data_IF_388644952500
#
_entry.id   IF_388644952500
#
_cell.length_a   1.000
_cell.length_b   1.000
_cell.length_c   1.000
_cell.angle_alpha   90.00
_cell.angle_beta   90.00
_cell.angle_gamma   90.00
#
_symmetry.space_group_name_H-M   'P 1'
#
loop_
_entity.id
_entity.type
_entity.pdbx_description
1 polymer ?
#
# COMPACT_ATOMS: atom_id res chain seq x y z
N UNK A 1 14.08 5.01 -7.28
CA UNK A 1 12.68 4.23 -8.48
C UNK A 1 13.50 2.87 -8.61
N UNK A 2 13.16 1.58 -8.92
CA UNK A 2 13.03 0.58 -9.28
C UNK A 2 12.53 0.44 -10.37
N UNK A 3 12.50 0.64 -12.24
CA UNK A 3 11.36 0.10 -12.62
C UNK A 3 11.77 -1.31 -12.90
N UNK A 4 12.54 -2.00 -12.54
CA UNK A 4 12.69 -3.75 -12.86
C UNK A 4 12.11 -4.13 -11.39
N UNK A 5 12.38 -3.93 -10.14
CA UNK A 5 11.80 -4.31 -9.11
C UNK A 5 10.01 -3.54 -9.19
N UNK A 6 9.92 -2.78 -9.40
CA UNK A 6 8.11 -2.26 -9.94
C UNK A 6 7.72 -3.40 -11.09
N UNK A 7 8.13 -3.73 -11.81
CA UNK A 7 7.17 -4.35 -12.84
C UNK A 7 7.21 -5.76 -12.40
N UNK A 8 8.63 -6.46 -11.89
CA UNK A 8 8.66 -7.79 -11.43
C UNK A 8 7.22 -7.66 -10.10
N UNK A 9 6.62 -7.00 -9.52
CA UNK A 9 5.84 -6.85 -8.30
C UNK A 9 4.28 -6.57 -8.98
N UNK A 10 4.22 -6.54 -10.12
CA UNK A 10 2.46 -6.43 -10.48
C UNK A 10 2.07 -7.07 -10.74
N UNK A 11 2.26 -8.30 -10.97
CA UNK A 11 1.60 -9.68 -10.75
C UNK A 11 1.00 -10.05 -9.43
N UNK A 12 2.18 -9.90 -8.45
CA UNK A 12 1.93 -10.09 -7.22
C UNK A 12 1.13 -9.01 -6.69
N UNK A 13 1.50 -8.02 -6.75
CA UNK A 13 0.32 -6.84 -6.35
C UNK A 13 -1.03 -7.01 -6.76
N UNK A 14 -1.43 -7.12 -8.56
CA UNK A 14 -2.85 -7.35 -8.59
C UNK A 14 -3.39 -8.74 -7.71
N UNK A 15 -2.46 -9.63 -7.37
CA UNK A 15 -3.36 -10.96 -6.48
C UNK A 15 -3.36 -10.00 -5.14
N UNK A 16 -2.68 -9.61 -4.17
CA UNK A 16 -3.14 -8.63 -3.26
C UNK A 16 -4.06 -7.82 -3.19
N UNK A 17 -4.30 -7.25 -4.36
CA UNK A 17 -5.42 -5.77 -4.71
C UNK A 17 -7.19 -7.08 -3.82
N UNK A 18 -7.01 -8.61 -4.55
CA UNK A 18 -8.16 -9.23 -4.38
C UNK A 18 -7.75 -9.82 -3.21
N UNK A 19 -7.13 -9.93 -2.45
CA UNK A 19 -6.65 -10.90 -1.39
C UNK A 19 -7.05 -9.83 0.30
N UNK A 20 -6.66 -8.36 0.00
CA UNK A 20 -7.06 -7.51 0.84
C UNK A 20 -7.92 -6.75 1.23
N UNK A 21 -9.22 -7.62 -0.09
CA UNK A 21 -10.49 -6.54 -0.63
C UNK A 21 -10.74 -5.78 -0.77
N UNK A 22 -9.44 -4.91 -1.76
CA UNK A 22 -9.56 -3.65 -2.53
C UNK A 22 -10.07 -3.60 -3.67
N UNK A 23 -9.59 -4.74 -4.10
CA UNK A 23 -10.64 -5.86 -5.15
C UNK A 23 -11.47 -6.64 -5.20
N UNK A 24 -12.35 -6.36 -5.87
CA UNK A 24 -13.75 -7.16 -5.87
C UNK A 24 -14.60 -7.18 -7.22
N UNK A 25 -14.82 -8.84 -7.45
CA UNK A 25 -15.02 -8.76 -8.89
C UNK A 25 -14.63 -8.20 -9.92
N UNK A 26 -13.56 -8.18 -10.11
CA UNK A 26 -12.84 -7.14 -11.21
C UNK A 26 -12.95 -5.66 -11.14
N UNK A 27 -13.24 -5.38 -10.14
CA UNK A 27 -13.89 -3.65 -10.12
C UNK A 27 -12.88 -3.19 -8.76
N UNK A 28 -12.62 -1.61 -8.66
CA UNK A 28 -11.66 -1.26 -7.65
C UNK A 28 -12.29 0.01 -7.57
N UNK A 29 -13.19 0.63 -5.96
CA UNK A 29 -13.60 1.94 -5.63
C UNK A 29 -12.07 3.31 -6.20
N UNK A 30 -12.48 3.82 -6.57
CA UNK A 30 -11.47 4.94 -7.31
C UNK A 30 -10.60 5.70 -5.91
N UNK A 31 -11.61 5.78 -5.01
CA UNK A 31 -10.92 6.37 -3.91
C UNK A 31 -9.54 5.68 -3.34
N UNK A 32 -9.45 4.32 -3.32
CA UNK A 32 -8.43 3.80 -3.06
C UNK A 32 -7.03 3.91 -3.78
N UNK A 33 -7.71 4.27 -5.48
CA UNK A 33 -6.37 4.88 -6.63
C UNK A 33 -5.95 6.29 -6.45
N UNK A 34 -7.01 7.08 -5.35
CA UNK A 34 -6.88 8.76 -4.72
C UNK A 34 -5.58 8.59 -3.39
N UNK A 35 -6.28 7.14 -2.68
CA UNK A 35 -5.50 7.42 -1.29
C UNK A 35 -4.42 6.77 -1.60
N UNK A 36 -3.84 6.12 -2.33
CA UNK A 36 -2.30 5.23 -2.74
C UNK A 36 -1.31 6.26 -3.63
N UNK A 37 -2.00 7.21 -4.72
CA UNK A 37 -1.36 8.37 -4.68
C UNK A 37 -1.44 9.53 -3.86
N UNK A 38 -1.74 9.98 -2.97
CA UNK A 38 -1.94 10.35 -1.52
C UNK A 38 -0.99 9.60 -1.00
N UNK A 39 -0.65 9.14 -0.84
CA UNK A 39 0.25 8.27 0.26
C UNK A 39 1.91 8.19 -0.33
N UNK A 40 1.80 7.90 -2.08
CA UNK A 40 3.03 8.07 -2.17
C UNK A 40 3.99 9.78 -1.97
N UNK A 41 2.95 10.66 -2.42
CA UNK A 41 2.72 12.16 -1.93
C UNK A 41 3.69 12.44 -0.66
N UNK A 42 2.90 11.83 0.43
CA UNK A 42 3.45 12.00 1.46
C UNK A 42 4.81 11.50 1.86
N UNK A 43 4.82 10.45 1.21
CA UNK A 43 6.22 10.02 1.69
C UNK A 43 7.14 11.01 0.81
N UNK A 44 6.89 11.15 -0.65
CA UNK A 44 7.87 12.22 -1.06
C UNK A 44 7.77 13.17 -0.31
N UNK A 45 7.00 13.96 0.14
CA UNK A 45 7.16 15.82 0.56
C UNK A 45 7.22 15.58 2.07
N UNK A 46 7.05 14.49 2.68
CA UNK A 46 7.13 14.72 4.28
C UNK A 46 7.93 13.20 4.91
N UNK A 47 7.79 12.68 6.01
CA UNK A 47 8.77 11.57 6.52
C UNK A 47 7.65 10.20 6.12
N UNK A 48 8.72 9.54 5.73
CA UNK A 48 8.05 7.76 5.60
C UNK A 48 6.87 7.51 6.89
N UNK A 49 7.37 7.27 8.31
CA UNK A 49 7.04 7.04 9.31
C UNK A 49 5.71 7.48 9.49
N UNK A 50 5.91 9.39 9.33
CA UNK A 50 4.73 10.25 9.72
C UNK A 50 3.58 9.31 8.16
N UNK A 51 4.04 8.94 7.50
CA UNK A 51 2.69 8.98 6.14
C UNK A 51 2.03 7.55 6.65
N UNK A 52 3.07 6.19 6.70
CA UNK A 52 2.81 5.43 7.50
C UNK A 52 1.50 5.67 8.99
N UNK A 53 1.91 6.74 9.83
CA UNK A 53 0.90 6.49 10.91
C UNK A 53 -0.18 7.39 10.39
N UNK A 54 -0.20 8.39 9.73
CA UNK A 54 -1.34 8.92 9.04
C UNK A 54 -2.49 7.60 8.10
N UNK A 55 -1.77 6.97 7.70
CA UNK A 55 -2.56 6.30 6.97
C UNK A 55 -3.00 5.21 7.25
N UNK A 56 -2.03 4.43 8.69
CA UNK A 56 -2.76 3.65 9.49
C UNK A 56 -3.82 3.53 10.26
N UNK A 57 -3.93 5.16 10.08
CA UNK A 57 -5.85 5.21 11.15
C UNK A 57 -6.53 5.04 10.04
N UNK A 58 -7.97 4.74 10.81
CA UNK A 58 -9.38 4.49 9.78
C UNK A 58 -9.75 5.83 9.80
N UNK A 59 -9.51 6.92 10.50
CA UNK A 59 -9.91 8.75 10.55
C UNK A 59 -10.79 9.19 8.93
N UNK A 60 -12.12 8.75 8.96
CA UNK A 60 -12.90 9.64 7.99
C UNK A 60 -12.53 9.20 6.57
N UNK A 61 -11.45 8.39 6.29
CA UNK A 61 -11.30 7.83 4.71
C UNK A 61 -12.91 7.09 4.52
N UNK A 62 -13.31 7.39 2.91
CA UNK A 62 -14.61 6.95 2.38
C UNK A 62 -14.05 5.34 1.95
N UNK A 63 -12.84 4.97 2.25
CA UNK A 63 -12.13 3.38 2.08
C UNK A 63 -11.25 3.11 3.13
N UNK A 64 -10.87 2.03 3.38
CA UNK A 64 -10.09 1.26 4.39
C UNK A 64 -8.93 1.56 3.59
N UNK A 65 -8.13 2.87 4.10
CA UNK A 65 -6.88 3.27 3.54
C UNK A 65 -5.97 2.43 4.31
N UNK A 66 -5.67 1.68 5.62
CA UNK A 66 -5.12 0.55 6.26
C UNK A 66 -4.93 -0.78 5.19
N UNK A 67 -5.58 -0.99 4.18
CA UNK A 67 -5.61 -2.22 3.38
C UNK A 67 -4.42 -2.15 2.51
N UNK A 68 -4.21 -0.78 1.79
CA UNK A 68 -3.46 -0.52 1.11
C UNK A 68 -2.16 -0.38 2.12
N UNK A 69 -1.96 -0.28 2.68
CA UNK A 69 -0.33 -0.19 3.88
C UNK A 69 -0.20 -1.77 4.38
N UNK A 70 -1.28 -2.94 4.15
CA UNK A 70 -1.15 -4.36 4.16
C UNK A 70 -0.77 -4.98 2.77
N UNK A 71 -1.35 -4.46 2.02
CA UNK A 71 -1.23 -5.15 0.66
C UNK A 71 -0.02 -4.74 0.04
N UNK A 72 0.34 -3.14 0.55
CA UNK A 72 2.38 -3.42 0.58
C UNK A 72 3.31 -3.33 1.34
N UNK A 73 2.61 -4.16 2.21
CA UNK A 73 3.57 -4.68 3.06
C UNK A 73 4.10 -6.20 2.69
N UNK A 74 2.98 -6.72 2.43
CA UNK A 74 2.73 -8.17 1.73
C UNK A 74 3.70 -8.00 0.61
N UNK A 75 3.57 -7.24 -0.10
CA UNK A 75 4.94 -6.88 -1.33
C UNK A 75 6.32 -7.07 -1.29
N UNK A 76 6.69 -5.91 0.25
CA UNK A 76 7.52 -5.93 0.65
C UNK A 76 7.83 -7.64 1.45
N UNK A 77 7.38 -7.50 1.84
CA UNK A 77 8.08 -9.68 2.68
C UNK A 77 8.23 -10.19 2.01
N UNK A 78 7.65 -10.55 -0.02
CA UNK A 78 7.65 -11.38 -0.83
C UNK A 78 9.40 -10.96 -0.93
N UNK A 79 9.91 -10.29 -0.63
CA UNK A 79 10.98 -9.66 -1.58
C UNK A 79 12.34 -10.42 -0.46
N UNK A 80 11.76 -10.55 0.69
CA UNK A 80 12.95 -11.29 1.72
C UNK A 80 12.14 -12.10 2.74
N UNK A 81 12.00 -13.31 1.73
CA UNK A 81 11.65 -14.95 1.87
C UNK A 81 12.51 -15.70 2.77
N UNK A 82 12.26 -16.10 4.30
CA UNK A 82 12.72 -16.70 5.14
C UNK A 82 13.79 -15.25 5.90
N UNK A 83 13.05 -14.20 6.41
CA UNK A 83 13.64 -13.42 7.11
C UNK A 83 12.70 -13.07 8.21
N UNK A 84 12.88 -13.14 9.04
CA UNK A 84 11.85 -12.54 10.35
C UNK A 84 11.29 -11.46 10.38
N UNK A 85 9.77 -11.02 9.92
CA UNK A 85 9.53 -9.63 9.65
C UNK A 85 8.56 -9.29 11.31
N UNK A 86 8.68 -8.22 11.18
CA UNK A 86 7.61 -7.67 12.15
C UNK A 86 6.02 -7.50 11.92
N UNK A 87 5.30 -7.06 12.89
CA UNK A 87 4.01 -7.18 12.76
C UNK A 87 3.46 -6.21 11.50
N UNK A 88 3.71 -5.21 11.83
CA UNK A 88 3.15 -3.73 10.92
C UNK A 88 4.74 -3.42 10.29
N UNK A 89 3.94 -2.60 8.91
CA UNK A 89 4.49 -2.03 8.12
C UNK A 89 5.68 -1.03 8.73
N UNK A 90 4.91 0.43 10.17
CA UNK A 90 5.29 0.76 10.67
C UNK A 90 6.98 0.24 11.97
N UNK A 91 6.64 -0.90 12.41
CA UNK A 91 7.75 -1.14 13.42
C UNK A 91 8.65 -1.84 12.05
N UNK A 92 8.79 -2.58 10.98
CA UNK A 92 9.75 -2.39 10.13
C UNK A 92 10.40 -0.98 9.83
N UNK A 93 9.24 0.06 9.83
CA UNK A 93 10.08 1.34 9.03
C UNK A 93 11.16 2.07 10.37
N UNK A 94 10.23 1.47 11.23
CA UNK A 94 11.76 1.99 12.60
C UNK A 94 12.38 1.29 12.80
N UNK A 95 12.22 -0.15 12.57
CA UNK A 95 13.89 -1.15 12.42
C UNK A 95 14.74 -0.34 11.36
N UNK A 96 14.27 -0.44 10.54
CA UNK A 96 15.51 0.42 9.04
C UNK A 96 15.98 1.55 9.94
N UNK A 97 14.78 2.06 10.07
CA UNK A 97 15.13 4.07 10.58
C UNK A 97 16.65 3.44 11.83
N UNK A 98 16.38 2.76 12.60
CA UNK A 98 17.72 2.22 13.82
C UNK A 98 18.83 2.01 13.30
N UNK A 99 18.92 1.25 12.11
CA UNK A 99 20.31 0.91 11.28
C UNK A 99 21.06 1.39 10.75
N UNK A 100 19.75 2.91 10.44
CA UNK A 100 20.70 4.23 10.16
C UNK A 100 20.42 4.72 8.64
N UNK A 101 20.99 6.17 8.57
CA UNK A 101 20.10 6.61 7.31
C UNK A 101 20.06 6.02 5.61
N UNK A 102 21.11 5.01 5.89
CA UNK A 102 21.04 4.09 4.36
C UNK A 102 19.70 2.93 4.43
N UNK A 103 19.72 1.92 5.50
CA UNK A 103 18.68 1.84 5.71
C UNK A 103 17.61 2.06 5.76
N UNK A 104 17.18 3.51 6.04
CA UNK A 104 16.19 4.42 5.41
C UNK A 104 16.10 5.25 4.60
N UNK A 105 16.84 4.93 4.15
CA UNK A 105 16.92 5.52 2.47
C UNK A 105 16.40 4.21 1.68
N UNK A 106 17.31 3.47 1.66
CA UNK A 106 16.48 2.00 1.53
C UNK A 106 15.31 1.19 1.26
N UNK A 107 14.42 0.96 2.72
CA UNK A 107 13.71 1.29 3.79
C UNK A 107 12.70 1.99 2.04
N UNK A 108 12.73 3.72 2.44
CA UNK A 108 12.09 4.06 1.71
C UNK A 108 11.59 3.45 0.33
N UNK A 109 12.79 3.68 -0.50
CA UNK A 109 13.05 3.10 -1.70
C UNK A 109 11.81 1.88 -2.05
N UNK A 110 11.89 0.73 -1.15
CA UNK A 110 11.35 -0.55 -1.31
C UNK A 110 9.58 -0.26 -1.38
N UNK A 111 9.04 0.99 0.15
CA UNK A 111 7.82 1.04 0.41
C UNK A 111 7.22 1.55 -1.19
N UNK A 112 8.20 2.97 -1.50
CA UNK A 112 7.87 3.84 -3.02
C UNK A 112 7.44 2.75 -3.87
N UNK A 113 8.38 1.85 -4.10
CA UNK A 113 8.81 0.83 -5.48
C UNK A 113 7.33 0.06 -5.39
N UNK A 114 6.99 -0.58 -3.74
CA UNK A 114 5.74 -1.53 -3.94
C UNK A 114 4.57 -0.49 -4.40
N UNK A 115 4.26 0.19 -3.50
CA UNK A 115 2.86 1.37 -3.65
C UNK A 115 2.92 1.64 -5.25
N UNK A 116 3.71 1.72 -5.53
CA UNK A 116 3.70 2.37 -7.35
C UNK A 116 3.45 0.78 -7.73
N UNK A 117 4.18 0.04 -7.75
CA UNK A 117 3.60 -1.45 -8.52
C UNK A 117 2.12 -1.58 -7.79
N UNK A 118 1.64 -1.58 -6.77
CA UNK A 118 0.03 -1.85 -6.62
C UNK A 118 -0.54 -0.90 -6.84
N UNK A 119 -0.40 0.67 -7.64
CA UNK A 119 -0.90 1.24 -7.75
C UNK A 119 -1.25 1.39 -9.77
N UNK A 120 0.08 0.59 -9.83
CA UNK A 120 -0.01 0.16 -11.65
C UNK A 120 -1.24 -1.03 -11.37
N UNK A 121 -1.06 -1.62 -10.90
CA UNK A 121 -1.89 -2.80 -10.70
C UNK A 121 -3.18 -2.24 -10.40
N UNK A 122 -3.53 -1.59 -10.20
CA UNK A 122 -5.11 -1.30 -9.94
C UNK A 122 -5.71 -0.45 -11.32
N UNK A 123 -5.04 -0.36 -12.28
CA UNK A 123 -5.06 0.10 -13.30
C UNK A 123 -5.42 -1.13 -14.21
N UNK A 124 -5.23 -2.38 -13.85
CA UNK A 124 -5.82 -3.82 -14.36
C UNK A 124 -7.05 -4.02 -14.19
N UNK A 125 -8.25 -3.01 -13.21
CA UNK A 125 -9.26 -3.56 -13.06
C UNK A 125 -9.95 -2.56 -13.66
N UNK A 126 -11.62 -2.67 -13.46
CA UNK A 126 -12.62 -1.52 -13.91
C UNK A 126 -12.73 -0.72 -12.11
N UNK A 127 -12.47 0.89 -12.60
CA UNK A 127 -12.16 1.94 -11.81
C UNK A 127 -14.02 2.39 -11.48
N UNK A 128 -14.59 2.02 -10.12
CA UNK A 128 -15.97 2.66 -10.19
C UNK A 128 -15.92 3.30 -9.01
N UNK A 129 -16.59 4.70 -9.21
CA UNK A 129 -17.41 5.19 -7.94
C UNK A 129 -18.10 4.68 -7.31
N UNK A 130 -17.72 4.70 -5.68
CA UNK A 130 -19.23 4.24 -4.92
C UNK A 130 -20.07 4.34 -4.97
N UNK A 131 -21.23 4.08 -5.37
CA UNK A 131 -22.73 4.67 -5.64
C UNK A 131 -23.48 5.13 -4.39
N UNK A 132 -23.28 6.46 -4.25
CA UNK A 132 -23.53 7.05 -3.05
C UNK A 132 -25.18 6.51 -2.53
N UNK A 133 -25.47 4.98 -1.95
CA UNK A 133 -26.35 4.87 -1.85
C UNK A 133 -26.45 3.22 -0.84
N UNK A 134 -25.52 2.27 -0.60
CA UNK A 134 -25.44 1.23 -0.10
C UNK A 134 -24.98 1.58 1.58
N UNK A 135 -25.78 2.18 2.28
CA UNK A 135 -25.66 1.78 3.27
C UNK A 135 -25.70 0.46 3.41
N UNK A 136 -24.96 -0.09 4.83
CA UNK A 136 -24.76 -1.68 4.69
C UNK A 136 -26.73 -1.44 5.81
N UNK A 137 -27.50 -2.10 5.02
CA UNK A 137 -28.83 -2.53 5.27
C UNK A 137 -28.09 -3.72 6.51
N UNK A 138 -28.33 -4.15 7.45
CA UNK A 138 -28.20 -4.73 8.38
C UNK A 138 -29.05 -5.88 8.11
N UNK A 139 -28.82 -7.34 7.64
CA UNK A 139 -29.12 -8.48 8.43
C UNK A 139 -28.59 -9.29 9.55
#
# INVERSE_FOLDING_TARGET
MNKRVINDEIESAYSLLAQHGIAQDGKIDRAFRGQISSFGAAITMGSLLAAIAYFSKRAGASVERQLILAAIYDIVKSRHEGEQFHETLFEYAIERKKRGMSAERDCKEEILNAAIALKLAMNLYELVDKKAGESDEVQ
#
